data_IF_903651352557
#
_entry.id   IF_903651352557
#
_cell.length_a   1.000
_cell.length_b   1.000
_cell.length_c   1.000
_cell.angle_alpha   90.00
_cell.angle_beta   90.00
_cell.angle_gamma   90.00
#
_symmetry.space_group_name_H-M   'P 1'
#
loop_
_entity.id
_entity.type
_entity.pdbx_description
1 polymer ?
#
# COMPACT_ATOMS: atom_id res chain seq x y z
N UNK A 1 -7.92 -0.35 5.61
CA UNK A 1 -7.09 -1.92 5.57
C UNK A 1 -6.83 -2.90 5.21
N UNK A 2 -6.01 -2.83 4.04
CA UNK A 2 -5.94 -4.18 3.07
C UNK A 2 -5.18 -5.33 3.60
N UNK A 3 -5.80 -6.43 3.16
CA UNK A 3 -5.80 -7.98 3.11
C UNK A 3 -5.04 -8.10 1.93
N UNK A 4 -4.01 -9.49 1.91
CA UNK A 4 -3.57 -9.81 0.50
C UNK A 4 -4.31 -10.87 -0.12
N UNK A 5 -5.95 -11.11 0.19
CA UNK A 5 -7.10 -11.06 -0.44
C UNK A 5 -7.69 -10.11 -0.97
N UNK A 6 -7.26 -9.13 -0.93
CA UNK A 6 -7.88 -8.02 -1.84
C UNK A 6 -7.20 -7.54 -3.13
N UNK A 7 -5.67 -7.91 -3.15
CA UNK A 7 -5.16 -8.03 -4.34
C UNK A 7 -5.03 -8.78 -5.56
N UNK A 8 -5.54 -8.90 -6.27
CA UNK A 8 -5.21 -9.27 -7.33
C UNK A 8 -4.12 -9.17 -8.36
N UNK A 9 -3.03 -10.01 -8.70
CA UNK A 9 -2.29 -9.32 -9.65
C UNK A 9 -2.05 -9.26 -10.53
N UNK A 10 -3.14 -10.41 -11.53
CA UNK A 10 -3.49 -10.83 -12.62
C UNK A 10 -4.13 -9.43 -13.22
N UNK A 11 -5.06 -9.34 -12.90
CA UNK A 11 -6.18 -8.32 -13.19
C UNK A 11 -5.37 -7.00 -12.89
N UNK A 12 -4.43 -6.75 -11.93
CA UNK A 12 -3.20 -5.61 -11.58
C UNK A 12 -4.69 -4.81 -10.32
N UNK A 13 -5.45 -5.48 -9.61
CA UNK A 13 -6.45 -4.71 -8.80
C UNK A 13 -6.11 -4.61 -7.73
N UNK A 14 -6.41 -3.64 -7.01
CA UNK A 14 -6.74 -3.46 -5.41
C UNK A 14 -8.35 -3.68 -5.18
N UNK A 15 -9.27 -3.89 -4.35
CA UNK A 15 -10.23 -4.03 -3.66
C UNK A 15 -10.67 -2.80 -2.52
N UNK A 16 -10.76 -2.25 -2.61
CA UNK A 16 -11.04 -1.18 -1.31
C UNK A 16 -12.50 -1.22 -0.71
N UNK A 17 -12.49 -2.15 0.54
CA UNK A 17 -13.95 -1.94 0.81
C UNK A 17 -13.99 -0.57 2.43
N UNK A 18 -15.06 0.12 1.86
CA UNK A 18 -15.25 1.27 2.82
C UNK A 18 -16.24 0.53 4.14
N UNK A 19 -16.79 0.84 5.22
CA UNK A 19 -17.29 0.64 6.29
C UNK A 19 -18.99 0.50 5.49
N UNK A 20 -19.64 -0.07 6.69
CA UNK A 20 -21.30 -0.80 6.85
C UNK A 20 -21.98 0.42 6.67
N UNK A 21 -21.91 1.55 6.07
CA UNK A 21 -22.82 3.05 5.57
C UNK A 21 -23.25 2.83 3.96
N UNK A 22 -22.34 2.74 3.73
CA UNK A 22 -22.22 3.00 2.31
C UNK A 22 -21.72 1.96 1.60
N UNK A 23 -22.18 0.40 1.48
CA UNK A 23 -21.42 -0.72 1.01
C UNK A 23 -20.61 -0.25 -1.03
N UNK A 24 -20.11 0.53 -0.78
CA UNK A 24 -19.48 0.89 -1.77
C UNK A 24 -17.63 0.51 -2.25
N UNK A 25 -17.90 -0.69 -2.36
CA UNK A 25 -16.26 -1.05 -2.66
C UNK A 25 -15.75 -0.21 -3.58
N UNK A 26 -14.51 -0.08 -4.03
CA UNK A 26 -13.96 0.27 -5.12
C UNK A 26 -12.78 -0.23 -5.52
N UNK A 27 -12.49 -0.55 -6.86
CA UNK A 27 -11.48 -1.58 -7.40
C UNK A 27 -10.42 -0.50 -7.98
N UNK A 28 -9.06 -0.79 -7.36
CA UNK A 28 -8.13 0.36 -8.08
C UNK A 28 -7.40 -0.30 -8.84
N UNK A 29 -7.22 0.11 -10.51
CA UNK A 29 -6.00 -0.45 -11.12
C UNK A 29 -4.86 0.14 -10.65
N UNK A 30 -3.92 -0.92 -10.68
CA UNK A 30 -2.51 -0.47 -10.47
C UNK A 30 -1.86 -0.50 -11.89
N UNK A 31 -0.32 0.48 -11.99
CA UNK A 31 0.36 0.67 -12.65
C UNK A 31 1.62 -0.69 -13.01
N UNK A 32 2.01 -0.99 -14.12
CA UNK A 32 3.10 -2.41 -14.49
C UNK A 32 3.83 -2.16 -12.86
N UNK A 33 4.97 -0.95 -13.16
CA UNK A 33 5.46 -0.67 -11.82
C UNK A 33 4.89 -0.58 -10.79
N UNK A 34 3.68 -0.94 -10.48
CA UNK A 34 3.13 -0.34 -8.65
C UNK A 34 3.22 -2.44 -8.93
N UNK A 35 2.16 -2.98 -9.66
CA UNK A 35 2.24 -4.39 -10.16
C UNK A 35 3.52 -5.25 -9.35
N UNK A 36 4.75 -4.86 -10.44
CA UNK A 36 5.75 -5.44 -9.86
C UNK A 36 6.61 -5.21 -8.70
N UNK A 37 6.20 -3.86 -7.82
CA UNK A 37 6.21 -3.81 -6.57
C UNK A 37 5.95 -4.14 -5.65
N UNK A 38 4.38 -4.88 -5.95
CA UNK A 38 3.70 -5.15 -5.07
C UNK A 38 3.91 -7.31 -4.95
N UNK A 39 4.46 -7.19 -6.13
CA UNK A 39 4.47 -8.84 -6.01
C UNK A 39 5.92 -9.11 -5.72
N UNK A 40 6.99 -8.16 -6.10
CA UNK A 40 8.31 -8.90 -4.86
C UNK A 40 8.00 -8.44 -3.27
N UNK A 41 7.15 -7.61 -3.24
CA UNK A 41 6.70 -7.32 -1.70
C UNK A 41 5.96 -8.92 -1.00
N UNK A 42 5.34 -9.39 -1.75
CA UNK A 42 4.51 -10.38 -1.94
C UNK A 42 5.61 -11.79 -1.40
N UNK A 43 6.59 -11.71 -2.80
CA UNK A 43 7.60 -12.89 -1.87
C UNK A 43 8.13 -12.14 -0.81
N UNK A 44 8.78 -11.31 -0.51
CA UNK A 44 9.42 -10.54 0.97
C UNK A 44 8.75 -10.89 1.93
N UNK A 45 7.71 -10.98 1.87
CA UNK A 45 6.69 -10.26 2.88
C UNK A 45 6.77 -11.84 4.31
N UNK A 46 6.11 -11.52 5.13
CA UNK A 46 5.69 -12.69 6.50
C UNK A 46 4.75 -13.09 6.06
N UNK A 47 4.24 -14.59 5.03
CA UNK A 47 3.10 -15.00 4.64
C UNK A 47 1.88 -15.05 5.52
N UNK A 48 2.53 -15.48 7.28
CA UNK A 48 1.27 -15.59 8.43
C UNK A 48 0.48 -14.22 8.67
N UNK A 49 0.97 -13.12 8.27
CA UNK A 49 0.46 -11.87 8.55
C UNK A 49 -0.81 -11.47 7.42
N UNK A 50 -1.71 -11.25 8.18
CA UNK A 50 -3.31 -11.03 7.39
C UNK A 50 -3.32 -10.08 6.53
N UNK A 51 -2.68 -8.54 7.27
CA UNK A 51 -2.20 -7.69 6.64
C UNK A 51 -1.28 -7.54 5.50
N UNK A 52 -1.81 -6.77 4.45
CA UNK A 52 -1.02 -6.95 2.81
C UNK A 52 0.55 -5.59 3.47
N UNK A 53 -0.14 -4.28 4.22
CA UNK A 53 1.07 -4.06 4.73
C UNK A 53 1.25 -3.70 6.26
N UNK A 54 2.45 -4.41 6.78
CA UNK A 54 2.46 -3.57 8.41
C UNK A 54 3.77 -2.80 8.75
N UNK A 55 3.96 -2.75 10.04
CA UNK A 55 5.64 -2.26 10.46
C UNK A 55 5.90 -3.35 10.94
N UNK A 56 7.50 -2.93 10.77
CA UNK A 56 8.50 -3.98 11.72
C UNK A 56 7.93 -3.92 13.07
N UNK A 57 7.59 -5.08 13.81
CA UNK A 57 7.09 -5.59 15.00
C UNK A 57 5.33 -5.13 15.07
N UNK A 58 5.01 -4.84 14.20
CA UNK A 58 3.46 -4.54 14.42
C UNK A 58 2.44 -4.57 13.52
N UNK A 59 1.41 -4.50 14.25
CA UNK A 59 0.38 -5.77 13.23
C UNK A 59 -0.29 -4.43 11.88
N UNK A 60 0.16 -3.32 12.29
CA UNK A 60 -0.22 -2.46 10.73
C UNK A 60 0.56 -1.44 10.40
N UNK A 61 0.83 -0.86 9.70
CA UNK A 61 1.22 0.47 9.13
C UNK A 61 0.11 1.75 9.62
N UNK A 62 0.50 2.08 10.15
CA UNK A 62 0.32 3.68 10.55
C UNK A 62 0.20 4.71 9.29
N UNK A 63 -0.61 5.93 9.25
CA UNK A 63 0.08 7.09 8.37
C UNK A 63 1.03 7.31 8.71
N UNK A 64 1.41 7.70 9.65
CA UNK A 64 2.90 8.79 10.23
C UNK A 64 3.29 7.84 9.88
N UNK A 65 4.09 6.28 9.99
CA UNK A 65 5.38 5.76 9.37
C UNK A 65 5.05 5.84 7.87
N UNK A 66 4.25 5.24 7.43
CA UNK A 66 3.67 5.61 6.00
C UNK A 66 4.84 6.73 5.59
N UNK A 67 4.03 8.19 5.54
CA UNK A 67 4.87 9.42 5.54
C UNK A 67 6.12 9.43 5.58
N UNK A 68 6.34 9.39 6.52
CA UNK A 68 7.48 8.87 7.45
C UNK A 68 8.88 8.43 5.95
N UNK A 69 8.24 7.28 5.75
CA UNK A 69 9.40 6.28 4.97
C UNK A 69 8.61 6.98 3.32
N UNK A 70 8.01 7.60 3.17
CA UNK A 70 7.45 8.92 1.77
C UNK A 70 8.41 9.38 1.27
N UNK A 71 8.97 10.22 2.74
CA UNK A 71 9.47 11.68 2.38
C UNK A 71 10.88 11.08 2.51
N UNK A 72 11.29 9.76 2.77
CA UNK A 72 12.74 9.23 2.93
C UNK A 72 12.95 8.87 1.38
N UNK A 73 11.88 8.22 0.83
CA UNK A 73 12.53 7.98 -0.61
C UNK A 73 12.45 8.90 -1.75
N UNK A 74 11.39 10.22 -1.70
CA UNK A 74 11.07 11.38 -1.55
C UNK A 74 12.88 12.25 -1.75
N UNK A 75 13.53 12.28 -0.92
CA UNK A 75 14.29 12.76 -0.72
C UNK A 75 15.33 11.91 -1.25
N UNK A 76 15.97 10.79 -1.80
CA UNK A 76 16.34 9.67 -2.11
C UNK A 76 16.41 9.97 -3.41
N UNK A 77 14.97 10.12 -4.43
CA UNK A 77 14.78 10.20 -5.61
C UNK A 77 15.49 11.88 -6.40
N UNK A 78 15.21 12.78 -5.59
CA UNK A 78 16.08 14.34 -5.68
C UNK A 78 14.55 14.62 -5.65
N UNK A 79 13.11 13.99 -5.55
CA UNK A 79 11.90 15.06 -5.39
C UNK A 79 11.42 15.77 -4.56
N UNK A 80 12.57 15.87 -2.71
CA UNK A 80 11.54 16.63 -1.67
C UNK A 80 11.38 18.09 -1.93
N UNK A 81 11.46 18.69 -2.52
CA UNK A 81 11.59 20.13 -3.67
C UNK A 81 10.01 20.28 -4.06
N UNK A 82 9.47 19.13 -4.94
CA UNK A 82 8.42 19.17 -5.52
C UNK A 82 6.82 19.28 -5.46
N UNK A 83 6.97 19.25 -3.47
CA UNK A 83 5.71 19.64 -2.73
C UNK A 83 4.95 18.16 -2.44
N UNK A 84 5.12 17.20 -2.78
CA UNK A 84 4.81 15.79 -3.01
C UNK A 84 4.43 15.37 -1.66
N UNK A 85 3.03 14.88 -1.25
CA UNK A 85 2.51 14.65 0.11
C UNK A 85 1.97 13.15 0.14
N UNK A 86 1.66 12.81 1.29
CA UNK A 86 0.92 11.84 1.47
C UNK A 86 -0.68 12.91 2.15
N UNK A 87 -1.73 12.73 1.32
CA UNK A 87 -2.90 13.29 1.86
C UNK A 87 -3.28 12.35 3.19
N UNK A 88 -3.64 13.36 4.18
CA UNK A 88 -4.26 12.48 5.13
C UNK A 88 -5.46 12.13 5.19
#
# INVERSE_FOLDING_TARGET
NLQTTDVDLNERTVKIYEGEKNATGRVVYLSEDARQALAAWLKARQAYKPRLFYGQGHHYLCYNSARVMFKKYLHKAGLADKGYMVHP
#
